data_IF_552691735868
#
_entry.id   IF_552691735868
#
_cell.length_a   1.000
_cell.length_b   1.000
_cell.length_c   1.000
_cell.angle_alpha   90.00
_cell.angle_beta   90.00
_cell.angle_gamma   90.00
#
_symmetry.space_group_name_H-M   'P 1'
#
loop_
_entity.id
_entity.type
_entity.pdbx_description
1 polymer ?
#
# COMPACT_ATOMS: atom_id res chain seq x y z
N UNK A 1 -7.00 43.01 18.16
CA UNK A 1 -7.17 42.76 16.70
C UNK A 1 -5.70 41.95 17.02
N UNK A 2 -4.27 41.81 16.90
CA UNK A 2 -3.50 40.90 16.71
C UNK A 2 -3.58 39.32 17.28
N UNK A 3 -3.56 39.45 18.16
CA UNK A 3 -4.25 37.71 18.14
C UNK A 3 -5.18 37.17 17.52
N UNK A 4 -6.39 37.79 17.01
CA UNK A 4 -7.59 37.39 16.00
C UNK A 4 -6.80 37.22 14.71
N UNK A 5 -6.46 38.17 14.15
CA UNK A 5 -5.60 37.71 13.10
C UNK A 5 -4.29 36.67 12.97
N UNK A 6 -3.52 36.39 14.46
CA UNK A 6 -3.15 35.18 14.34
C UNK A 6 -3.49 33.69 14.40
N UNK A 7 -4.61 33.59 14.67
CA UNK A 7 -6.06 32.90 15.06
C UNK A 7 -6.01 32.20 13.64
N UNK A 8 -6.70 33.58 12.96
CA UNK A 8 -7.28 33.43 11.50
C UNK A 8 -5.89 32.65 10.78
N UNK A 9 -4.68 33.18 10.56
CA UNK A 9 -3.57 32.77 10.25
C UNK A 9 -3.53 31.11 9.86
N UNK A 10 -4.01 30.93 11.39
CA UNK A 10 -3.44 29.45 11.79
C UNK A 10 -4.64 28.44 11.33
N UNK A 11 -5.66 29.12 11.36
CA UNK A 11 -6.85 28.08 10.51
C UNK A 11 -6.84 28.04 9.49
N UNK A 12 -6.55 29.34 8.39
CA UNK A 12 -6.37 28.96 7.16
C UNK A 12 -4.70 28.13 6.78
N UNK A 13 -3.65 28.38 7.40
CA UNK A 13 -2.69 27.13 7.20
C UNK A 13 -2.67 26.09 7.45
N UNK A 14 -3.82 25.48 8.42
CA UNK A 14 -4.20 24.16 9.20
C UNK A 14 -5.18 23.94 7.63
N UNK A 15 -6.13 24.09 7.64
CA UNK A 15 -6.92 23.64 6.20
C UNK A 15 -6.08 24.07 5.29
N UNK A 16 -5.21 24.44 4.21
CA UNK A 16 -4.30 24.53 2.94
C UNK A 16 -3.88 23.12 3.45
N UNK A 17 -2.96 22.79 4.46
CA UNK A 17 -2.66 21.75 4.55
C UNK A 17 -3.18 20.16 4.81
N UNK A 18 -4.09 20.53 5.73
CA UNK A 18 -5.35 19.08 5.48
C UNK A 18 -5.66 19.00 3.74
N UNK A 19 -6.19 20.34 3.45
CA UNK A 19 -6.54 20.29 1.76
C UNK A 19 -5.79 19.61 0.90
N UNK A 20 -4.49 19.68 1.14
CA UNK A 20 -3.01 19.03 0.23
C UNK A 20 -2.65 17.99 1.01
N UNK A 21 -2.71 17.64 2.31
CA UNK A 21 -1.78 16.48 2.91
C UNK A 21 -1.94 15.36 2.36
N UNK A 22 -2.62 14.80 1.77
CA UNK A 22 -2.49 13.40 0.71
C UNK A 22 -2.23 13.78 -0.19
N UNK A 23 -1.92 14.28 -1.25
CA UNK A 23 -1.07 15.17 -2.26
C UNK A 23 0.60 15.32 -1.95
N UNK A 24 0.71 16.47 -1.00
CA UNK A 24 2.07 16.60 -0.34
C UNK A 24 2.64 14.91 0.43
N UNK A 25 1.93 14.03 0.91
CA UNK A 25 2.38 12.83 1.26
C UNK A 25 2.43 11.93 0.14
N UNK A 26 1.69 11.63 -0.91
CA UNK A 26 2.22 11.31 -1.90
C UNK A 26 3.47 11.69 -2.79
N UNK A 27 3.80 13.07 -2.94
CA UNK A 27 4.91 13.95 -3.57
C UNK A 27 5.94 13.41 -2.26
N UNK A 28 6.30 13.06 -1.22
CA UNK A 28 6.76 12.28 -0.37
C UNK A 28 7.27 11.32 -0.44
N UNK A 29 6.87 10.29 -1.13
CA UNK A 29 6.73 8.94 -1.29
C UNK A 29 6.24 7.92 -0.31
N UNK A 30 5.48 8.63 0.23
CA UNK A 30 4.50 7.86 1.13
C UNK A 30 2.90 7.01 -0.31
N UNK A 31 2.92 6.05 -0.14
CA UNK A 31 2.35 5.53 -0.96
C UNK A 31 1.62 4.46 -0.49
N UNK A 32 0.35 3.66 -1.51
CA UNK A 32 -0.34 2.60 -0.89
C UNK A 32 -0.09 1.59 -1.96
N UNK A 33 0.39 0.56 -1.59
CA UNK A 33 1.16 -1.08 -2.18
C UNK A 33 -0.32 -1.98 -2.17
N UNK A 34 -1.38 -2.89 -2.86
CA UNK A 34 -1.69 -3.74 -2.47
C UNK A 34 -1.41 -4.95 -3.62
N UNK A 35 -1.12 -6.30 -3.12
CA UNK A 35 -0.67 -7.05 -4.30
C UNK A 35 -1.65 -8.41 -3.65
N UNK A 36 -2.44 -9.30 -4.54
CA UNK A 36 -2.62 -9.99 -3.61
C UNK A 36 -2.86 -11.36 -5.01
N UNK A 37 -2.49 -12.73 -4.79
CA UNK A 37 -2.52 -13.86 -5.83
C UNK A 37 -2.99 -14.88 -4.71
N UNK A 38 -3.99 -15.47 -5.60
CA UNK A 38 -4.82 -16.87 -4.97
C UNK A 38 -3.75 -17.96 -6.20
N UNK A 39 -3.73 -18.83 -5.94
CA UNK A 39 -2.86 -20.48 -5.96
C UNK A 39 -3.91 -21.41 -5.11
N UNK A 40 -3.74 -22.42 -6.32
CA UNK A 40 -4.33 -23.83 -6.20
C UNK A 40 -3.33 -25.23 -6.48
N UNK A 41 -3.33 -26.35 -6.04
CA UNK A 41 -2.89 -27.27 -6.43
C UNK A 41 -3.88 -28.15 -7.07
N UNK A 42 -3.44 -29.62 -6.87
CA UNK A 42 -3.98 -31.10 -7.43
C UNK A 42 -5.28 -30.93 -7.11
N UNK A 43 -4.99 -30.89 -5.91
CA UNK A 43 -6.03 -31.30 -4.60
C UNK A 43 -7.15 -30.31 -4.52
N UNK A 44 -7.03 -29.35 -5.49
CA UNK A 44 -7.92 -28.08 -5.23
C UNK A 44 -7.75 -27.17 -3.75
N UNK A 45 -7.17 -27.25 -3.18
CA UNK A 45 -6.46 -26.40 -1.96
C UNK A 45 -6.04 -24.91 -2.43
N UNK A 46 -6.52 -24.07 -1.58
CA UNK A 46 -6.74 -22.60 -2.27
C UNK A 46 -5.34 -21.81 -1.10
N UNK A 47 -4.53 -21.47 -1.40
CA UNK A 47 -3.67 -20.21 -0.85
C UNK A 47 -3.90 -19.16 -1.19
N UNK A 48 -3.51 -18.22 -0.08
CA UNK A 48 -3.65 -16.65 -0.85
C UNK A 48 -1.98 -15.66 -0.32
N UNK A 49 -1.64 -15.40 -1.87
CA UNK A 49 -0.48 -14.40 -1.36
C UNK A 49 -0.59 -13.51 -1.24
N UNK A 50 -0.57 -12.40 -0.12
CA UNK A 50 -0.80 -11.34 0.23
C UNK A 50 0.03 -10.01 0.34
N UNK A 51 0.28 -8.91 -0.11
CA UNK A 51 1.13 -7.87 0.20
C UNK A 51 0.56 -6.62 0.20
N UNK A 52 0.24 -5.96 1.62
CA UNK A 52 -0.25 -4.75 1.94
C UNK A 52 0.40 -3.85 2.65
N UNK A 53 0.67 -2.46 2.11
CA UNK A 53 1.55 -1.36 2.97
C UNK A 53 0.60 -0.23 2.52
N UNK A 54 0.84 0.61 3.43
CA UNK A 54 0.56 2.40 3.17
C UNK A 54 0.94 2.79 4.35
N UNK A 55 1.96 4.08 3.76
CA UNK A 55 3.07 4.74 4.47
C UNK A 55 4.20 4.76 2.81
N UNK A 56 5.15 5.29 3.82
CA UNK A 56 5.98 4.98 3.32
C UNK A 56 7.29 3.83 3.22
N UNK A 57 7.50 3.03 2.52
CA UNK A 57 8.13 1.62 2.42
C UNK A 57 8.99 1.52 1.23
N UNK A 58 9.75 0.38 1.42
CA UNK A 58 10.80 -0.15 0.19
C UNK A 58 9.73 -1.26 -0.51
N UNK A 59 9.30 -0.68 -2.01
CA UNK A 59 8.51 -1.19 -2.64
C UNK A 59 9.10 -2.34 -2.99
N UNK A 60 10.38 -2.50 -3.55
CA UNK A 60 11.15 -3.72 -3.74
C UNK A 60 11.19 -5.16 -3.03
N UNK A 61 11.52 -4.56 -1.54
CA UNK A 61 11.43 -5.33 -0.59
C UNK A 61 10.04 -6.09 -0.52
N UNK A 62 8.66 -5.01 -0.33
CA UNK A 62 7.32 -5.44 -0.32
C UNK A 62 6.79 -6.74 -1.44
N UNK A 63 7.94 -6.05 -3.14
CA UNK A 63 7.80 -6.64 -3.88
C UNK A 63 8.19 -8.35 -3.70
N UNK A 64 9.44 -8.41 -3.06
CA UNK A 64 9.91 -9.41 -2.95
C UNK A 64 9.33 -10.71 -2.41
N UNK A 65 8.90 -9.94 -1.05
CA UNK A 65 8.31 -11.11 -0.16
C UNK A 65 7.37 -11.93 -0.99
N UNK A 66 6.40 -10.61 -1.86
CA UNK A 66 5.01 -11.51 -2.42
C UNK A 66 5.67 -12.29 -3.60
N UNK A 67 6.65 -12.25 -3.96
CA UNK A 67 6.98 -13.10 -5.31
C UNK A 67 7.37 -14.39 -4.19
N UNK A 68 8.41 -14.59 -3.08
CA UNK A 68 8.89 -15.56 -2.46
C UNK A 68 7.44 -16.37 -2.43
N UNK A 69 6.24 -16.01 -1.36
CA UNK A 69 5.02 -16.54 -1.44
C UNK A 69 5.24 -17.03 -2.59
N UNK A 70 4.66 -16.67 -3.87
CA UNK A 70 3.91 -17.01 -4.99
C UNK A 70 5.32 -18.16 -4.79
N UNK A 71 5.98 -18.45 -5.15
CA UNK A 71 7.71 -18.95 -5.60
C UNK A 71 7.83 -20.17 -5.12
N UNK A 72 6.97 -19.91 -3.35
CA UNK A 72 7.03 -21.03 -2.55
C UNK A 72 5.65 -21.99 -2.36
N UNK A 73 4.91 -21.48 -3.29
CA UNK A 73 3.92 -22.39 -3.11
C UNK A 73 3.92 -23.07 -4.71
N UNK A 74 4.22 -22.23 -6.38
CA UNK A 74 4.68 -22.86 -6.86
C UNK A 74 5.12 -24.08 -7.10
N UNK A 75 6.54 -23.68 -6.37
CA UNK A 75 7.71 -25.11 -6.05
C UNK A 75 7.23 -26.08 -5.02
N UNK A 76 5.77 -26.07 -4.76
CA UNK A 76 5.06 -26.94 -3.81
C UNK A 76 3.62 -27.59 -4.71
N UNK A 77 3.88 -27.17 -5.78
CA UNK A 77 2.62 -27.84 -6.88
C UNK A 77 1.28 -26.60 -6.72
N UNK A 78 1.76 -25.40 -6.31
CA UNK A 78 -0.27 -24.71 -6.79
C UNK A 78 0.24 -24.03 -7.75
N UNK A 79 -0.87 -23.83 -8.70
CA UNK A 79 -0.74 -22.56 -10.31
C UNK A 79 -1.29 -21.46 -9.56
N UNK A 80 -1.01 -20.30 -9.65
CA UNK A 80 -1.66 -18.78 -10.04
C UNK A 80 -3.26 -19.30 -10.33
N UNK A 81 -4.28 -18.44 -9.91
CA UNK A 81 -5.32 -18.67 -10.47
C UNK A 81 -6.39 -17.50 -10.53
N UNK A 82 -5.65 -16.27 -9.87
CA UNK A 82 -6.35 -14.84 -9.80
C UNK A 82 -5.13 -13.92 -9.20
N UNK A 83 -4.80 -12.73 -9.55
CA UNK A 83 -3.97 -11.87 -9.29
C UNK A 83 -4.50 -10.58 -9.45
N UNK A 84 -4.60 -9.50 -7.99
CA UNK A 84 -4.84 -8.37 -8.92
C UNK A 84 -3.99 -7.54 -8.12
N UNK A 85 -3.33 -6.66 -8.55
CA UNK A 85 -2.63 -5.39 -8.25
C UNK A 85 -2.55 -4.14 -8.05
N UNK A 86 -2.75 -3.43 -7.19
CA UNK A 86 -3.39 -1.76 -7.42
C UNK A 86 -2.18 -0.80 -6.54
#
# INVERSE_FOLDING_TARGET
>A
MKKVIIVLAVVVLGYFVNSKFVELAYSLGFAELKKEAILINSEKMKVKCHSYALGWFDEIKLENKFQACINEHEANGYKIIESASS
#
